data_IF_908497622633
#
_entry.id   IF_908497622633
#
_cell.length_a   1.000
_cell.length_b   1.000
_cell.length_c   1.000
_cell.angle_alpha   90.00
_cell.angle_beta   90.00
_cell.angle_gamma   90.00
#
_symmetry.space_group_name_H-M   'P 1'
#
loop_
_entity.id
_entity.type
_entity.pdbx_description
1 polymer ?
#
# COMPACT_ATOMS: atom_id res chain seq x y z
N UNK A 1 -28.00 -5.92 -16.38
CA UNK A 1 -26.96 -6.16 -16.93
C UNK A 1 -26.36 -5.44 -17.72
N UNK A 2 -27.33 -4.85 -18.56
CA UNK A 2 -26.67 -3.73 -19.85
C UNK A 2 -26.00 -2.05 -19.83
N UNK A 3 -26.48 -2.23 -18.32
CA UNK A 3 -26.04 -0.66 -18.46
C UNK A 3 -24.43 -0.45 -17.74
N UNK A 4 -24.12 -1.85 -17.25
CA UNK A 4 -22.87 -1.94 -16.96
C UNK A 4 -21.53 -2.38 -17.65
N UNK A 5 -22.21 -2.92 -18.92
CA UNK A 5 -21.23 -3.40 -19.99
C UNK A 5 -21.45 -1.79 -21.11
N UNK A 6 -22.38 -1.47 -20.95
CA UNK A 6 -22.00 -0.15 -21.96
C UNK A 6 -20.89 0.93 -21.54
N UNK A 7 -21.04 0.81 -19.96
CA UNK A 7 -20.00 1.99 -19.46
C UNK A 7 -18.25 1.04 -19.16
N UNK A 8 -18.34 -0.42 -19.02
CA UNK A 8 -16.72 -0.99 -19.60
C UNK A 8 -16.74 -0.78 -20.44
N UNK A 9 -17.42 -0.49 -21.93
CA UNK A 9 -17.01 -0.77 -23.04
C UNK A 9 -16.59 0.57 -23.22
N UNK A 10 -17.43 1.78 -22.96
CA UNK A 10 -17.46 3.28 -23.43
C UNK A 10 -15.87 3.37 -22.08
N UNK A 11 -15.59 3.18 -21.01
CA UNK A 11 -13.82 3.36 -20.84
C UNK A 11 -12.81 2.29 -20.96
N UNK A 12 -13.20 1.14 -21.89
CA UNK A 12 -12.03 0.42 -22.35
C UNK A 12 -12.05 1.84 -24.27
N UNK A 13 -13.02 2.08 -24.44
CA UNK A 13 -13.07 2.29 -25.93
C UNK A 13 -12.39 4.34 -25.57
N UNK A 14 -12.60 4.80 -24.21
CA UNK A 14 -11.76 6.02 -23.98
C UNK A 14 -10.67 5.69 -23.89
N UNK A 15 -10.26 4.79 -22.82
CA UNK A 15 -8.93 4.14 -22.50
C UNK A 15 -8.11 3.52 -24.05
N UNK A 16 -8.99 2.94 -24.30
CA UNK A 16 -8.06 2.90 -26.08
C UNK A 16 -7.17 3.97 -27.15
N UNK A 17 -8.60 5.01 -26.77
CA UNK A 17 -8.23 6.63 -27.36
C UNK A 17 -7.12 7.37 -26.60
N UNK A 18 -6.54 6.64 -25.76
CA UNK A 18 -5.35 7.53 -24.85
C UNK A 18 -4.36 6.27 -25.30
N UNK A 19 -4.23 4.97 -25.93
CA UNK A 19 -3.28 4.84 -26.02
C UNK A 19 -2.48 3.57 -24.64
N UNK A 20 -3.59 3.27 -23.54
CA UNK A 20 -2.61 2.54 -22.41
C UNK A 20 -4.19 1.59 -22.02
N UNK A 21 -4.13 1.05 -22.82
CA UNK A 21 -5.11 -0.51 -22.42
C UNK A 21 -3.82 -2.00 -23.13
N UNK A 22 -3.44 -2.34 -22.18
CA UNK A 22 -2.48 -3.66 -22.63
C UNK A 22 -3.62 -4.94 -21.34
N UNK A 23 -5.09 -4.92 -21.81
CA UNK A 23 -5.50 -6.27 -21.68
C UNK A 23 -4.56 -7.71 -22.52
N UNK A 24 -4.84 -8.77 -22.13
CA UNK A 24 -3.61 -9.95 -22.16
C UNK A 24 -4.55 -9.81 -24.06
N UNK A 25 -5.80 -9.68 -24.80
CA UNK A 25 -6.22 -9.80 -25.80
C UNK A 25 -6.04 -8.49 -26.65
N UNK A 26 -5.48 -7.09 -26.27
CA UNK A 26 -5.48 -6.12 -26.49
C UNK A 26 -4.18 -5.22 -26.20
N UNK A 27 -3.19 -4.94 -27.03
CA UNK A 27 -1.87 -4.48 -26.84
C UNK A 27 -2.10 -3.47 -28.12
N UNK A 28 -2.39 -2.18 -27.34
CA UNK A 28 -2.87 -1.08 -28.26
C UNK A 28 -2.00 0.04 -27.12
N UNK A 29 -0.82 0.60 -27.65
CA UNK A 29 0.27 1.57 -27.22
C UNK A 29 0.24 2.74 -28.21
N UNK A 30 0.84 3.72 -27.78
CA UNK A 30 1.11 5.06 -28.59
C UNK A 30 2.06 4.74 -29.95
N UNK A 31 2.36 5.43 -30.66
CA UNK A 31 3.66 5.79 -31.52
C UNK A 31 4.56 5.90 -31.22
N UNK A 32 5.78 5.82 -31.99
CA UNK A 32 7.19 6.40 -31.82
C UNK A 32 7.06 7.78 -31.76
N UNK A 33 7.97 8.27 -30.89
CA UNK A 33 9.01 8.21 -29.86
C UNK A 33 8.26 7.06 -28.30
N UNK A 34 8.61 5.69 -28.29
CA UNK A 34 8.75 5.06 -26.96
C UNK A 34 9.29 5.76 -25.94
N UNK A 35 10.53 6.80 -25.93
CA UNK A 35 11.09 7.05 -24.97
C UNK A 35 11.22 8.63 -24.67
N UNK A 36 10.49 9.21 -23.46
CA UNK A 36 10.71 9.97 -23.30
C UNK A 36 11.81 10.43 -22.21
N UNK A 37 12.15 11.83 -21.88
CA UNK A 37 13.36 11.93 -20.61
C UNK A 37 12.66 11.86 -19.37
N UNK A 38 11.32 12.05 -19.59
CA UNK A 38 10.63 12.48 -18.55
C UNK A 38 10.51 10.87 -17.99
N UNK A 39 10.31 10.05 -18.61
CA UNK A 39 9.81 8.83 -18.42
C UNK A 39 11.70 8.05 -18.43
N UNK A 40 12.62 7.96 -18.15
CA UNK A 40 13.55 7.39 -17.88
C UNK A 40 13.91 8.53 -16.70
N UNK A 41 13.79 9.37 -16.43
CA UNK A 41 13.92 10.41 -15.23
C UNK A 41 13.40 9.67 -13.84
N UNK A 42 12.03 9.54 -14.47
CA UNK A 42 10.68 8.59 -13.84
C UNK A 42 10.65 7.10 -13.00
N UNK A 43 11.61 6.63 -14.11
CA UNK A 43 12.08 5.16 -14.40
C UNK A 43 13.57 4.79 -13.01
N UNK A 44 14.30 5.65 -13.77
CA UNK A 44 15.61 5.95 -12.52
C UNK A 44 15.10 6.46 -10.74
N UNK A 45 14.35 7.19 -10.98
CA UNK A 45 13.99 7.34 -9.51
C UNK A 45 12.95 6.50 -9.04
N UNK A 46 12.07 6.13 -9.44
CA UNK A 46 11.19 4.51 -8.90
C UNK A 46 12.38 3.35 -8.80
N UNK A 47 13.28 3.30 -9.47
CA UNK A 47 14.24 1.87 -9.00
C UNK A 47 15.11 2.40 -7.89
N UNK A 48 15.86 3.15 -8.02
CA UNK A 48 17.09 3.80 -7.12
C UNK A 48 16.37 4.11 -5.93
N UNK A 49 14.98 4.96 -5.36
CA UNK A 49 14.03 4.93 -4.11
C UNK A 49 13.61 3.72 -3.90
N UNK A 50 13.16 2.96 -4.60
CA UNK A 50 12.58 1.46 -4.27
C UNK A 50 13.40 0.72 -3.73
N UNK A 51 15.08 0.41 -4.46
CA UNK A 51 15.84 -0.53 -3.40
C UNK A 51 16.79 0.69 -2.62
N UNK A 52 16.41 1.71 -2.45
CA UNK A 52 17.34 2.24 -1.41
C UNK A 52 16.17 1.96 -0.02
N UNK A 53 14.91 2.10 -0.54
CA UNK A 53 13.83 1.87 0.60
C UNK A 53 13.57 0.64 1.50
N UNK A 54 14.15 -0.52 0.24
CA UNK A 54 14.21 -1.77 0.96
C UNK A 54 15.48 -2.17 1.70
N UNK A 55 16.75 -1.72 1.35
CA UNK A 55 17.76 -1.25 1.70
C UNK A 55 17.88 -0.70 3.78
N UNK A 56 17.20 0.48 3.52
CA UNK A 56 17.40 0.88 4.41
C UNK A 56 16.00 0.40 5.56
N UNK A 57 14.76 -0.40 4.64
CA UNK A 57 13.98 -0.86 5.71
C UNK A 57 14.10 -2.27 6.38
N UNK A 58 15.32 -2.66 5.77
CA UNK A 58 15.92 -4.14 6.13
C UNK A 58 16.20 -3.90 7.40
N UNK A 59 17.34 -3.31 7.67
CA UNK A 59 18.05 -3.31 8.59
C UNK A 59 16.91 -2.72 10.40
N UNK A 60 15.48 -1.74 10.15
CA UNK A 60 14.91 -1.92 11.70
C UNK A 60 14.01 -3.16 11.75
N UNK A 61 13.74 -3.54 10.16
CA UNK A 61 13.11 -4.88 10.37
C UNK A 61 13.88 -5.52 11.39
N UNK A 62 14.63 -5.90 11.21
CA UNK A 62 15.89 -7.34 11.84
C UNK A 62 15.87 -6.75 13.47
N UNK A 63 15.89 -5.66 13.57
CA UNK A 63 16.67 -5.45 15.03
C UNK A 63 14.93 -5.22 15.73
N UNK A 64 13.52 -4.95 15.37
CA UNK A 64 12.66 -5.22 15.80
C UNK A 64 11.70 -6.55 15.83
N UNK A 65 12.50 -7.04 14.85
CA UNK A 65 11.74 -9.08 14.74
C UNK A 65 12.62 -9.10 16.08
N UNK A 66 13.91 -8.80 16.82
CA UNK A 66 14.84 -9.36 17.59
C UNK A 66 14.26 -8.55 19.27
N UNK A 67 13.48 -7.52 19.11
CA UNK A 67 12.96 -6.78 20.06
C UNK A 67 11.68 -7.36 20.32
N UNK A 68 11.56 -8.05 19.55
CA UNK A 68 9.86 -8.58 19.42
C UNK A 68 8.60 -7.65 19.42
N UNK A 69 8.75 -6.62 18.80
CA UNK A 69 7.55 -5.46 18.42
C UNK A 69 6.57 -6.23 17.01
N UNK A 70 5.53 -6.51 17.41
CA UNK A 70 5.38 -7.64 16.00
C UNK A 70 4.68 -6.40 15.17
N UNK A 71 3.55 -5.63 15.25
CA UNK A 71 3.30 -4.57 14.60
C UNK A 71 4.24 -3.47 13.89
N UNK A 72 5.75 -3.28 14.12
CA UNK A 72 6.66 -2.51 13.93
C UNK A 72 7.24 -3.43 12.56
N UNK A 73 7.34 -4.50 13.16
CA UNK A 73 7.82 -5.91 12.01
C UNK A 73 7.36 -5.76 10.85
N UNK A 74 6.01 -6.00 10.77
CA UNK A 74 5.28 -6.29 10.02
C UNK A 74 4.65 -4.84 9.09
N UNK A 75 4.91 -3.99 9.58
CA UNK A 75 5.23 -2.57 8.54
C UNK A 75 6.24 -2.53 8.18
N UNK A 76 7.60 -2.75 8.59
CA UNK A 76 8.77 -2.55 7.78
C UNK A 76 8.62 -3.90 6.54
N UNK A 77 8.11 -5.45 7.07
CA UNK A 77 8.28 -5.84 6.03
C UNK A 77 7.22 -5.82 4.73
N UNK A 78 6.00 -4.93 5.33
CA UNK A 78 5.08 -4.99 3.99
C UNK A 78 5.53 -4.07 3.25
N UNK A 79 6.19 -2.39 3.64
CA UNK A 79 6.66 -1.52 2.78
C UNK A 79 7.99 -2.27 2.19
N UNK A 80 9.31 -3.41 2.71
CA UNK A 80 10.00 -3.76 2.05
C UNK A 80 9.36 -4.70 0.45
N UNK A 81 8.11 -5.46 0.75
CA UNK A 81 7.16 -5.87 -0.29
C UNK A 81 6.85 -5.39 -1.53
N UNK A 82 6.14 -3.99 -0.67
CA UNK A 82 5.62 -2.87 -1.92
C UNK A 82 6.44 -1.69 -2.40
N UNK A 83 7.82 -2.06 -1.76
CA UNK A 83 8.69 -1.14 -2.60
C UNK A 83 9.18 -2.29 -3.60
N UNK A 84 9.44 -3.61 -3.38
CA UNK A 84 10.14 -4.46 -4.60
C UNK A 84 8.89 -4.68 -5.36
N UNK A 85 7.63 -4.49 -5.49
CA UNK A 85 6.32 -4.77 -6.60
C UNK A 85 6.70 -3.46 -7.07
N UNK A 86 7.12 -2.33 -6.58
CA UNK A 86 7.29 -0.94 -7.56
C UNK A 86 8.60 -1.06 -8.57
N UNK A 87 9.44 -1.64 -8.03
CA UNK A 87 10.93 -1.74 -8.63
C UNK A 87 10.67 -2.60 -9.66
N UNK A 88 10.00 -3.85 -9.46
CA UNK A 88 9.57 -5.00 -10.24
C UNK A 88 8.88 -4.61 -11.44
N UNK A 89 7.97 -3.90 -10.90
CA UNK A 89 6.77 -3.17 -12.80
C UNK A 89 7.96 -2.06 -12.74
N UNK A 90 8.44 -1.41 -12.10
CA UNK A 90 8.93 -0.46 -12.97
C UNK A 90 10.51 -0.86 -14.37
N UNK A 91 10.96 -2.43 -13.85
CA UNK A 91 11.77 -2.45 -14.91
C UNK A 91 11.12 -3.33 -15.89
N UNK A 92 9.92 -3.93 -15.52
CA UNK A 92 9.27 -4.74 -16.79
C UNK A 92 8.65 -3.94 -17.88
N UNK A 93 8.09 -2.92 -17.19
CA UNK A 93 7.58 -2.04 -18.23
C UNK A 93 8.18 -0.27 -18.31
N UNK A 94 9.32 -0.64 -18.81
CA UNK A 94 10.25 0.57 -18.79
C UNK A 94 10.21 1.45 -19.28
N UNK A 95 9.47 1.36 -20.70
CA UNK A 95 9.35 2.10 -21.55
C UNK A 95 7.71 2.47 -22.49
N UNK A 96 7.50 3.14 -23.05
CA UNK A 96 6.12 2.64 -24.22
C UNK A 96 6.12 2.28 -25.11
N UNK A 97 6.86 1.06 -25.45
CA UNK A 97 6.99 0.21 -26.58
C UNK A 97 5.93 -1.39 -26.12
N UNK A 98 4.73 -0.83 -26.31
CA UNK A 98 3.48 -2.00 -25.36
C UNK A 98 3.79 -2.93 -26.34
N UNK A 99 4.08 -3.61 -27.74
CA UNK A 99 4.10 -3.94 -28.48
C UNK A 99 4.88 -5.00 -27.95
N UNK A 100 5.98 -4.95 -27.78
CA UNK A 100 7.28 -5.61 -26.93
C UNK A 100 7.18 -6.34 -25.42
N UNK A 101 6.02 -5.72 -25.23
CA UNK A 101 5.76 -5.47 -23.71
C UNK A 101 5.39 -7.30 -22.80
N UNK A 102 5.92 -7.85 -22.01
CA UNK A 102 5.26 -9.27 -21.43
C UNK A 102 3.63 -8.26 -21.37
N UNK A 103 3.11 -9.52 -21.27
CA UNK A 103 1.67 -9.48 -20.85
C UNK A 103 1.51 -9.33 -19.44
N UNK A 104 2.42 -9.79 -19.01
CA UNK A 104 2.04 -9.82 -17.25
C UNK A 104 1.29 -10.66 -16.65
N UNK A 105 1.47 -12.20 -17.08
CA UNK A 105 0.94 -13.30 -16.84
C UNK A 105 1.00 -13.94 -15.60
N UNK A 106 0.40 -14.30 -14.79
CA UNK A 106 0.68 -14.83 -13.99
C UNK A 106 1.21 -13.73 -12.60
N UNK A 107 2.24 -12.89 -13.03
CA UNK A 107 2.63 -11.99 -12.15
C UNK A 107 1.43 -10.88 -11.92
N UNK A 108 0.33 -10.18 -12.98
CA UNK A 108 -0.49 -9.42 -12.46
C UNK A 108 -1.68 -9.83 -12.00
N UNK A 109 -2.00 -11.52 -12.19
CA UNK A 109 -2.96 -11.88 -11.91
C UNK A 109 -2.75 -12.30 -10.19
N UNK A 110 -1.21 -12.09 -9.53
CA UNK A 110 -1.06 -12.08 -8.08
C UNK A 110 -0.89 -10.75 -7.57
N UNK A 111 -0.52 -9.80 -8.34
CA UNK A 111 0.17 -8.55 -7.79
C UNK A 111 -1.87 -7.61 -7.48
N UNK A 112 -2.99 -7.80 -8.55
CA UNK A 112 -3.97 -7.20 -8.19
C UNK A 112 -4.59 -7.74 -6.88
N UNK A 113 -4.36 -9.00 -6.58
CA UNK A 113 -5.19 -9.34 -5.85
C UNK A 113 -4.47 -9.20 -4.09
N UNK A 114 -2.98 -9.11 -3.91
CA UNK A 114 -2.40 -8.70 -2.80
C UNK A 114 -2.02 -6.94 -2.84
N UNK A 115 -2.01 -6.60 -3.89
CA UNK A 115 -1.64 -4.86 -3.75
C UNK A 115 -2.21 -4.16 -2.65
N UNK A 116 -3.81 -4.07 -2.75
CA UNK A 116 -4.46 -3.13 -2.18
C UNK A 116 -4.85 -3.74 -0.59
N UNK A 117 -4.91 -5.20 -0.42
CA UNK A 117 -4.78 -5.61 0.97
C UNK A 117 -3.21 -5.29 1.75
N UNK A 118 -2.20 -5.41 0.77
CA UNK A 118 -0.82 -5.07 1.31
C UNK A 118 -0.96 -3.48 1.63
N UNK A 119 -1.53 -2.88 0.63
CA UNK A 119 -1.29 -1.42 1.89
C UNK A 119 -2.53 -1.14 2.62
N UNK A 120 -3.46 -1.68 2.83
CA UNK A 120 -4.53 -1.62 4.30
C UNK A 120 -3.31 -2.21 5.10
N UNK A 121 -2.74 -3.17 4.95
CA UNK A 121 -1.94 -3.59 6.17
C UNK A 121 -0.72 -3.15 6.70
N UNK A 122 -0.06 -2.07 5.46
CA UNK A 122 0.32 -0.95 5.87
C UNK A 122 0.10 0.21 6.94
N UNK A 123 -0.97 0.54 6.44
CA UNK A 123 -2.14 1.32 7.33
C UNK A 123 -2.34 1.38 9.19
N UNK A 124 -3.08 0.08 8.51
CA UNK A 124 -3.54 -0.71 9.88
C UNK A 124 -1.88 -0.83 10.83
N UNK A 125 -0.95 -1.44 10.55
CA UNK A 125 0.34 -1.79 10.85
C UNK A 125 1.20 -0.46 11.62
N UNK A 126 0.82 0.87 11.07
CA UNK A 126 0.68 2.32 11.67
C UNK A 126 -0.12 2.75 12.55
N UNK A 127 -1.25 2.45 12.73
CA UNK A 127 -2.03 2.61 13.59
C UNK A 127 -1.88 2.04 14.93
N UNK A 128 -1.37 0.74 14.69
CA UNK A 128 -1.31 -0.37 16.07
C UNK A 128 0.66 0.32 16.59
N UNK A 129 1.15 0.79 15.71
CA UNK A 129 2.43 1.25 16.35
C UNK A 129 1.89 2.75 16.94
N UNK A 130 1.37 3.10 16.42
CA UNK A 130 0.86 4.83 17.35
C UNK A 130 0.16 4.53 18.44
N UNK A 131 -0.85 2.93 18.44
CA UNK A 131 -1.48 2.93 19.46
C UNK A 131 -0.34 2.37 20.43
N UNK A 132 0.37 1.42 20.01
CA UNK A 132 1.52 0.82 21.21
C UNK A 132 2.36 1.76 21.85
N UNK A 133 3.11 2.67 20.74
CA UNK A 133 3.60 4.02 21.54
C UNK A 133 2.55 5.07 22.48
N UNK A 134 0.99 5.27 22.00
CA UNK A 134 0.31 5.50 23.01
C UNK A 134 0.28 5.38 24.50
N UNK A 135 0.11 3.99 24.55
CA UNK A 135 0.16 3.42 25.47
C UNK A 135 1.33 3.32 26.46
N UNK A 136 2.35 3.52 25.97
CA UNK A 136 4.00 2.76 26.98
C UNK A 136 3.95 4.26 27.53
N UNK A 137 3.54 5.80 26.61
CA UNK A 137 4.13 6.72 26.91
C UNK A 137 2.40 6.77 28.47
N UNK A 138 1.24 6.78 28.09
CA UNK A 138 0.33 7.16 29.17
C UNK A 138 0.73 6.65 30.61
N UNK A 139 1.64 5.22 30.26
CA UNK A 139 1.61 4.40 31.24
C UNK A 139 2.57 4.74 32.48
N UNK A 140 3.80 5.17 31.72
CA UNK A 140 4.69 5.92 32.64
C UNK A 140 5.70 4.38 33.12
N UNK A 141 5.20 3.38 32.59
CA UNK A 141 5.49 1.75 33.27
C UNK A 141 7.18 1.77 32.99
N UNK A 142 7.61 1.81 33.97
CA UNK A 142 9.33 1.02 33.64
C UNK A 142 9.46 -0.18 33.47
N UNK A 143 8.31 -1.07 33.87
CA UNK A 143 8.11 -2.31 34.47
C UNK A 143 7.71 -3.30 32.89
N UNK A 144 9.05 -3.94 32.33
CA UNK A 144 9.26 -4.73 30.95
C UNK A 144 7.59 -5.89 31.52
N UNK A 145 6.90 -6.01 29.87
CA UNK A 145 5.79 -6.96 30.11
C UNK A 145 5.77 -8.28 30.46
N UNK A 146 5.31 -8.95 31.08
CA UNK A 146 5.83 -10.19 30.71
C UNK A 146 5.21 -10.95 29.99
N UNK A 147 6.41 -12.39 29.54
CA UNK A 147 6.47 -12.53 28.52
C UNK A 147 5.04 -13.37 27.44
N UNK A 148 4.04 -13.78 28.50
CA UNK A 148 2.91 -14.37 28.27
C UNK A 148 2.13 -13.16 27.75
N UNK A 149 2.02 -11.87 28.44
CA UNK A 149 1.12 -10.63 28.13
C UNK A 149 1.85 -10.11 26.77
N UNK A 150 2.98 -10.17 26.64
CA UNK A 150 3.46 -10.16 24.99
C UNK A 150 3.34 -10.59 24.15
N UNK A 151 3.27 -12.18 24.21
CA UNK A 151 2.30 -12.71 23.40
C UNK A 151 1.46 -12.43 22.83
N UNK A 152 0.44 -12.09 23.93
CA UNK A 152 -1.03 -12.28 23.59
C UNK A 152 -1.75 -10.89 23.38
N UNK A 153 -0.56 -9.29 23.67
CA UNK A 153 -0.75 -8.45 22.49
C UNK A 153 -0.09 -8.42 20.76
N UNK A 154 0.89 -9.27 20.98
CA UNK A 154 1.48 -9.58 19.64
C UNK A 154 0.23 -10.10 19.12
N UNK A 155 -0.58 -11.28 19.42
CA UNK A 155 -1.70 -11.75 18.89
C UNK A 155 -3.02 -11.16 18.30
N UNK A 156 -3.00 -10.27 19.51
CA UNK A 156 -4.09 -9.42 19.37
C UNK A 156 -3.54 -8.30 18.07
N UNK A 157 -2.87 -7.60 18.07
CA UNK A 157 -2.34 -6.86 16.88
C UNK A 157 -2.32 -7.89 15.65
N UNK A 158 -1.71 -8.58 15.65
CA UNK A 158 -2.12 -9.43 14.16
C UNK A 158 -3.46 -9.57 13.68
N UNK A 159 -4.07 -10.35 14.80
CA UNK A 159 -5.41 -10.31 14.61
C UNK A 159 -6.03 -8.95 13.94
N UNK A 160 -5.50 -7.47 14.31
CA UNK A 160 -6.16 -6.55 14.05
C UNK A 160 -5.73 -6.19 12.72
N UNK A 161 -4.19 -6.06 12.55
CA UNK A 161 -3.24 -5.77 11.11
C UNK A 161 -4.36 -6.80 10.17
N UNK A 162 -4.53 -8.12 10.06
CA UNK A 162 -4.55 -8.86 9.35
C UNK A 162 -6.12 -9.11 8.92
N UNK A 163 -7.21 -8.79 9.83
CA UNK A 163 -8.56 -8.62 9.67
C UNK A 163 -9.14 -8.32 8.62
N UNK A 164 -8.80 -6.82 8.25
CA UNK A 164 -9.64 -6.10 7.46
C UNK A 164 -8.33 -6.65 6.25
N UNK A 165 -7.44 -6.61 5.89
CA UNK A 165 -7.04 -7.29 4.81
C UNK A 165 -6.98 -8.79 3.94
N UNK A 166 -7.71 -9.42 5.02
CA UNK A 166 -7.99 -10.58 5.13
C UNK A 166 -9.75 -10.59 3.93
N UNK A 167 -10.19 -9.92 4.73
CA UNK A 167 -11.68 -9.51 4.45
C UNK A 167 -11.39 -8.49 2.87
N UNK A 168 -10.27 -7.64 2.59
CA UNK A 168 -10.07 -7.19 1.67
C UNK A 168 -10.14 -8.29 0.37
N UNK A 169 -9.25 -9.00 0.60
CA UNK A 169 -8.78 -9.85 -0.49
C UNK A 169 -10.15 -10.85 -0.70
N UNK A 170 -11.00 -11.20 0.07
CA UNK A 170 -12.18 -12.10 -0.06
C UNK A 170 -13.35 -11.31 -0.66
N UNK A 171 -13.59 -9.88 -0.41
CA UNK A 171 -14.64 -9.45 -1.53
C UNK A 171 -13.90 -9.12 -2.76
N UNK A 172 -12.13 -8.46 -2.90
CA UNK A 172 -12.16 -8.60 -4.39
C UNK A 172 -12.62 -9.50 -5.50
N UNK A 173 -12.47 -10.62 -4.73
CA UNK A 173 -12.75 -11.87 -5.67
C UNK A 173 -14.17 -11.80 -6.75
N UNK A 174 -15.10 -10.33 -6.09
CA UNK A 174 -16.67 -10.15 -6.06
C UNK A 174 -16.72 -9.23 -7.08
N UNK A 175 -15.33 -7.97 -6.62
CA UNK A 175 -16.08 -6.54 -7.19
C UNK A 175 -15.13 -6.16 -7.75
N UNK A 176 -14.21 -7.11 -8.66
CA UNK A 176 -12.94 -6.58 -9.99
C UNK A 176 -13.81 -7.19 -11.06
N UNK A 177 -13.65 -5.90 -11.95
CA UNK A 177 -14.59 -5.64 -13.00
C UNK A 177 -13.61 -6.04 -14.40
N UNK A 178 -12.16 -5.54 -14.30
CA UNK A 178 -11.36 -6.15 -15.38
C UNK A 178 -10.00 -6.80 -14.44
N UNK A 179 -9.70 -8.06 -14.77
CA UNK A 179 -8.21 -8.82 -14.39
C UNK A 179 -7.32 -7.74 -14.30
N UNK A 180 -7.00 -7.02 -15.01
CA UNK A 180 -5.73 -6.08 -14.97
C UNK A 180 -5.39 -5.61 -16.30
N UNK A 181 -5.02 -4.21 -16.05
CA UNK A 181 -4.60 -2.95 -17.23
C UNK A 181 -3.00 -3.04 -17.13
N UNK A 182 -1.92 -3.03 -17.41
CA UNK A 182 -1.25 -2.57 -17.15
C UNK A 182 -0.25 -1.24 -17.75
N UNK A 183 0.00 -0.63 -17.34
CA UNK A 183 0.28 0.92 -17.46
C UNK A 183 2.11 0.90 -17.09
N UNK A 184 2.80 1.67 -18.60
CA UNK A 184 4.41 1.64 -18.22
C UNK A 184 4.51 2.72 -16.89
N UNK A 185 5.44 2.16 -16.13
CA UNK A 185 6.08 2.28 -14.95
C UNK A 185 5.41 2.10 -13.75
N UNK A 186 4.18 1.97 -13.79
CA UNK A 186 3.11 1.67 -12.67
C UNK A 186 2.73 0.38 -12.42
N UNK A 187 2.90 -0.78 -13.70
CA UNK A 187 2.45 -2.03 -13.69
C UNK A 187 1.26 -2.21 -14.11
N UNK A 188 0.99 -3.47 -13.10
CA UNK A 188 -0.26 -3.94 -12.87
C UNK A 188 -1.15 -3.15 -12.30
N UNK A 189 -2.60 -2.72 -12.25
CA UNK A 189 -3.67 -2.28 -12.26
C UNK A 189 -5.21 -2.80 -12.58
N UNK A 190 -6.22 -3.23 -11.34
CA UNK A 190 -6.86 -3.87 -11.14
C UNK A 190 -8.03 -2.53 -11.70
N UNK A 191 -8.92 -2.70 -12.64
CA UNK A 191 -10.12 -1.81 -12.41
C UNK A 191 -11.62 -2.33 -11.63
N UNK A 192 -12.13 -1.59 -10.57
CA UNK A 192 -12.56 -2.28 -9.82
C UNK A 192 -14.29 -1.82 -10.08
N UNK A 193 -15.72 -2.06 -9.96
CA UNK A 193 -16.74 -1.68 -10.70
C UNK A 193 -16.97 -0.51 -8.80
N UNK A 194 -17.18 0.61 -9.70
CA UNK A 194 -17.49 1.91 -8.65
C UNK A 194 -18.64 1.67 -7.64
N UNK A 195 -18.57 0.73 -7.21
CA UNK A 195 -20.29 0.34 -6.57
C UNK A 195 -19.86 0.95 -4.76
N UNK A 196 -21.05 1.46 -3.93
CA UNK A 196 -21.09 1.14 -2.79
C UNK A 196 -19.71 0.36 -2.29
N UNK A 197 -19.60 -0.98 -2.35
CA UNK A 197 -18.75 -2.16 -1.47
C UNK A 197 -17.66 -1.50 -1.59
N UNK A 198 -17.20 -0.84 -3.23
CA UNK A 198 -15.92 -0.55 -3.13
C UNK A 198 -15.43 0.68 -2.44
N UNK A 199 -16.34 1.46 -2.19
CA UNK A 199 -16.16 2.91 -1.84
C UNK A 199 -16.08 2.30 -0.45
N UNK A 200 -16.81 1.57 0.44
CA UNK A 200 -16.89 1.06 1.96
C UNK A 200 -15.80 0.65 2.40
N UNK A 201 -15.27 -0.92 1.42
CA UNK A 201 -14.65 -1.47 2.03
C UNK A 201 -13.09 -1.35 1.75
N UNK A 202 -12.72 -1.00 0.71
CA UNK A 202 -11.51 0.01 -0.45
C UNK A 202 -10.95 1.29 -0.42
N UNK A 203 -11.83 2.09 -0.03
CA UNK A 203 -11.97 3.55 -0.31
C UNK A 203 -11.87 4.18 1.48
N UNK A 204 -12.53 3.80 2.08
CA UNK A 204 -12.69 4.49 3.27
C UNK A 204 -11.63 3.83 4.19
N UNK A 205 -12.01 2.65 4.40
CA UNK A 205 -10.70 2.28 5.79
C UNK A 205 -9.29 2.65 5.70
N UNK A 206 -8.77 2.42 4.54
CA UNK A 206 -7.20 3.60 4.98
C UNK A 206 -7.80 4.87 5.25
N UNK A 207 -8.80 5.60 4.85
CA UNK A 207 -9.28 6.75 5.51
C UNK A 207 -8.94 6.72 6.84
N UNK A 208 -10.17 5.96 7.29
CA UNK A 208 -10.65 6.32 8.37
C UNK A 208 -9.09 5.33 9.88
N UNK A 209 -8.37 4.80 9.12
CA UNK A 209 -7.22 4.17 10.15
C UNK A 209 -6.42 5.11 9.86
N UNK A 210 -5.90 6.17 9.23
CA UNK A 210 -4.91 7.15 8.80
C UNK A 210 -5.30 8.20 9.87
N UNK A 211 -6.66 8.60 9.65
CA UNK A 211 -7.16 9.70 10.57
C UNK A 211 -7.13 8.93 12.31
N UNK A 212 -7.29 7.83 12.55
CA UNK A 212 -7.33 7.43 13.65
C UNK A 212 -6.10 6.99 14.26
N UNK A 213 -5.07 6.88 13.51
CA UNK A 213 -3.53 7.08 13.93
C UNK A 213 -3.34 7.95 13.95
N UNK A 214 -3.61 9.52 13.43
CA UNK A 214 -3.22 10.78 13.61
C UNK A 214 -3.90 11.34 14.69
N UNK A 215 -5.16 10.99 15.09
CA UNK A 215 -5.75 11.65 15.92
C UNK A 215 -5.10 11.03 17.09
N UNK A 216 -4.66 9.70 17.20
CA UNK A 216 -4.04 9.71 18.46
C UNK A 216 -2.95 10.15 18.72
N UNK A 217 -2.03 10.01 17.41
CA UNK A 217 -1.12 11.09 17.63
C UNK A 217 -0.82 12.89 18.13
N UNK A 218 -2.28 13.17 17.32
CA UNK A 218 -2.91 14.62 18.09
C UNK A 218 -2.66 14.61 19.15
N UNK A 219 -3.75 13.49 19.97
CA UNK A 219 -3.90 13.94 21.45
C UNK A 219 -2.55 13.71 22.28
N UNK A 220 -1.00 13.14 21.36
CA UNK A 220 0.11 13.27 22.42
C UNK A 220 0.65 14.49 21.59
N UNK A 221 0.41 15.11 20.70
CA UNK A 221 1.14 16.31 19.56
C UNK A 221 0.82 17.85 20.56
N UNK A 222 -0.73 17.59 21.05
CA UNK A 222 -1.26 18.85 21.51
C UNK A 222 -0.72 18.50 22.78
N UNK A 223 -0.73 17.93 23.90
CA UNK A 223 0.05 17.84 24.91
C UNK A 223 1.49 17.96 25.26
N UNK A 224 1.92 17.29 24.15
CA UNK A 224 3.35 17.48 23.94
C UNK A 224 3.91 18.97 23.70
N UNK A 225 3.19 19.50 22.62
CA UNK A 225 3.62 21.20 22.46
C UNK A 225 3.06 22.20 23.76
N UNK A 226 1.92 21.69 24.13
CA UNK A 226 1.36 22.45 25.28
C UNK A 226 2.84 22.53 26.36
N UNK A 227 3.00 21.39 26.79
CA UNK A 227 3.90 20.44 27.48
C UNK A 227 5.25 21.55 27.23
N UNK A 228 5.87 21.64 25.99
CA UNK A 228 6.75 22.06 25.47
C UNK A 228 7.03 23.40 25.56
N UNK A 229 5.74 24.56 25.27
CA UNK A 229 5.38 26.13 25.46
C UNK A 229 5.34 25.80 26.98
N UNK A 230 4.49 25.55 27.86
CA UNK A 230 4.68 25.21 29.47
C UNK A 230 6.36 25.70 29.83
N UNK A 231 7.00 24.80 29.22
CA UNK A 231 8.69 24.79 29.63
C UNK A 231 9.08 25.70 29.33
N UNK A 232 9.31 25.92 27.95
CA UNK A 232 9.92 27.15 26.90
C UNK A 232 9.42 28.60 27.97
N UNK A 233 8.04 29.02 28.66
CA UNK A 233 7.99 30.19 29.13
C UNK A 233 8.31 29.89 31.07
N UNK A 234 8.73 28.86 31.13
CA UNK A 234 9.26 28.76 32.56
C UNK A 234 10.51 29.19 32.98
N UNK A 235 11.59 29.22 31.55
CA UNK A 235 12.69 29.60 31.32
C UNK A 235 12.83 31.03 30.94
#
# INVERSE_FOLDING_TARGET
MDSLSLNASGYLAMTARLGFTTTPEVRIGPGPPYTTPSLQVNLFFRVFLGVLGVAITATPARLLWRSGEFAATVFCVVSMVLNTIYVVNALIWRDNNVAEWWAGDGWCDVQTYIYFPLNMAFHAALFEIMRGLAAKVALQRVTSLTPRERRRHGLVSAAVIFACPLLQVTLTFFVILIRYNVSPLIGCTAFYDPDWVFLVFFVLPPVFVTIGASALAGEFSCLSVLCFLIRALAD
#
